data_IF_284049128813
#
_entry.id   IF_284049128813
#
_cell.length_a   1.000
_cell.length_b   1.000
_cell.length_c   1.000
_cell.angle_alpha   90.00
_cell.angle_beta   90.00
_cell.angle_gamma   90.00
#
_symmetry.space_group_name_H-M   'P 1'
#
loop_
_entity.id
_entity.type
_entity.pdbx_description
1 polymer ?
#
# COMPACT_ATOMS: atom_id res chain seq x y z
N UNK A 1 14.00 4.72 -27.96
CA UNK A 1 13.29 4.28 -26.71
C UNK A 1 13.20 5.52 -25.68
N UNK A 2 11.85 5.71 -25.42
CA UNK A 2 11.65 6.72 -24.19
C UNK A 2 11.38 5.95 -22.77
N UNK A 3 12.49 6.34 -22.05
CA UNK A 3 12.81 5.66 -20.68
C UNK A 3 12.22 6.95 -19.66
N UNK A 4 10.94 6.77 -18.98
CA UNK A 4 10.24 7.65 -17.87
C UNK A 4 10.69 7.47 -16.45
N UNK A 5 11.45 8.15 -15.71
CA UNK A 5 11.96 7.82 -14.40
C UNK A 5 10.40 8.49 -13.39
N UNK A 6 9.74 7.70 -12.46
CA UNK A 6 8.91 8.36 -11.89
C UNK A 6 9.47 8.02 -10.42
N UNK A 7 8.99 8.97 -9.66
CA UNK A 7 9.49 8.57 -8.06
C UNK A 7 8.11 7.49 -7.69
N UNK A 8 8.72 6.33 -6.80
CA UNK A 8 7.94 5.45 -6.46
C UNK A 8 7.00 5.49 -5.45
N UNK A 9 5.72 6.65 -6.27
CA UNK A 9 4.78 7.17 -5.11
C UNK A 9 3.60 6.67 -6.51
N UNK A 10 2.17 6.91 -5.65
CA UNK A 10 1.34 6.50 -6.68
C UNK A 10 1.33 7.97 -7.93
N UNK A 11 1.13 9.23 -7.15
CA UNK A 11 1.48 10.58 -7.68
C UNK A 11 2.60 10.03 -8.94
N UNK A 12 3.77 9.84 -8.44
CA UNK A 12 4.62 9.89 -9.52
C UNK A 12 4.70 8.70 -10.25
N UNK A 13 4.02 7.69 -10.18
CA UNK A 13 3.73 6.28 -11.49
C UNK A 13 3.09 6.77 -12.17
N UNK A 14 1.46 6.78 -11.74
CA UNK A 14 0.34 8.04 -12.87
C UNK A 14 0.77 8.97 -13.10
N UNK A 15 1.72 9.80 -12.62
CA UNK A 15 2.14 10.88 -13.48
C UNK A 15 3.11 10.46 -14.86
N UNK A 16 4.04 9.52 -14.62
CA UNK A 16 4.66 8.94 -15.82
C UNK A 16 3.80 8.19 -16.60
N UNK A 17 2.85 7.93 -16.20
CA UNK A 17 1.56 7.02 -17.27
C UNK A 17 1.22 8.81 -18.47
N UNK A 18 0.82 9.53 -17.63
CA UNK A 18 0.25 10.41 -17.92
C UNK A 18 1.10 11.36 -19.16
N UNK A 19 2.33 11.41 -18.80
CA UNK A 19 3.18 12.18 -19.65
C UNK A 19 4.35 11.17 -20.81
N UNK A 20 3.92 9.85 -20.54
CA UNK A 20 4.46 8.62 -21.36
C UNK A 20 3.45 8.71 -22.92
N UNK A 21 1.85 9.24 -22.05
CA UNK A 21 0.30 9.21 -22.99
C UNK A 21 0.42 10.49 -24.19
N UNK A 22 1.00 11.44 -22.96
CA UNK A 22 1.00 12.65 -24.17
C UNK A 22 2.23 12.71 -24.93
N UNK A 23 3.58 12.04 -24.68
CA UNK A 23 4.68 11.98 -25.33
C UNK A 23 3.89 11.54 -26.77
N UNK A 24 3.55 10.02 -26.64
CA UNK A 24 3.13 9.18 -27.60
C UNK A 24 2.28 9.99 -28.43
N UNK A 25 1.39 10.80 -28.09
CA UNK A 25 0.34 11.47 -28.82
C UNK A 25 1.20 12.21 -29.88
N UNK A 26 1.99 12.84 -29.22
CA UNK A 26 2.86 14.27 -29.92
C UNK A 26 4.05 13.57 -30.89
N UNK A 27 4.66 12.91 -30.70
CA UNK A 27 5.73 12.47 -31.09
C UNK A 27 4.99 10.90 -32.75
N UNK A 28 3.78 10.17 -32.17
CA UNK A 28 3.39 9.67 -33.20
C UNK A 28 3.84 8.30 -32.62
N UNK A 29 4.52 7.93 -31.67
CA UNK A 29 5.50 6.82 -31.03
C UNK A 29 4.35 5.49 -30.51
N UNK A 30 5.54 4.68 -31.00
CA UNK A 30 4.65 3.21 -30.30
C UNK A 30 4.73 3.19 -28.59
N UNK A 31 3.41 2.15 -28.18
CA UNK A 31 3.66 2.08 -26.45
C UNK A 31 4.78 1.13 -26.04
N UNK A 32 5.21 0.11 -27.50
CA UNK A 32 6.28 -0.29 -27.19
C UNK A 32 7.45 0.42 -27.70
N UNK A 33 7.79 1.60 -27.98
CA UNK A 33 8.88 2.24 -27.58
C UNK A 33 9.05 3.44 -26.34
N UNK A 34 8.11 2.80 -25.20
CA UNK A 34 8.10 3.57 -23.95
C UNK A 34 7.93 3.07 -22.85
N UNK A 35 9.09 3.13 -21.96
CA UNK A 35 9.19 2.42 -20.90
C UNK A 35 9.24 3.22 -19.63
N UNK A 36 8.59 2.70 -18.57
CA UNK A 36 8.69 3.48 -17.21
C UNK A 36 9.45 2.83 -15.81
N UNK A 37 10.33 3.43 -15.35
CA UNK A 37 10.77 2.77 -14.40
C UNK A 37 10.37 3.65 -12.88
N UNK A 38 10.63 3.07 -11.69
CA UNK A 38 9.93 3.42 -10.57
C UNK A 38 11.75 3.66 -9.39
N UNK A 39 12.03 5.12 -9.67
CA UNK A 39 13.04 5.17 -8.84
C UNK A 39 14.62 5.15 -10.52
N UNK A 40 15.31 5.72 -9.89
CA UNK A 40 16.64 6.22 -10.27
C UNK A 40 17.00 4.84 -11.32
N UNK A 41 17.25 4.39 -12.42
CA UNK A 41 17.87 3.04 -12.88
C UNK A 41 19.85 2.98 -12.39
N UNK A 42 19.43 2.00 -12.24
CA UNK A 42 21.59 1.71 -11.78
C UNK A 42 22.27 2.08 -13.31
N UNK A 43 21.82 2.32 -14.06
CA UNK A 43 22.51 2.25 -15.16
C UNK A 43 21.64 2.48 -16.22
N UNK A 44 21.94 3.64 -17.31
CA UNK A 44 21.69 4.07 -18.38
C UNK A 44 22.05 3.77 -19.18
N UNK A 45 20.97 2.75 -20.44
CA UNK A 45 21.22 1.95 -21.77
C UNK A 45 20.96 2.96 -22.77
N UNK A 46 22.03 2.40 -23.60
CA UNK A 46 22.18 3.73 -24.60
C UNK A 46 21.72 3.41 -25.45
N UNK A 47 21.35 4.68 -26.44
CA UNK A 47 19.84 5.00 -27.11
C UNK A 47 18.20 5.27 -26.85
N UNK A 48 18.66 5.65 -25.39
CA UNK A 48 17.79 6.01 -24.85
C UNK A 48 17.14 7.07 -24.19
N UNK A 49 16.38 8.30 -24.35
CA UNK A 49 15.95 9.24 -24.35
C UNK A 49 15.06 9.40 -22.65
N UNK A 50 15.80 9.74 -21.65
CA UNK A 50 15.49 9.44 -20.60
C UNK A 50 14.19 11.17 -19.87
N UNK A 51 13.92 10.47 -19.54
CA UNK A 51 12.57 11.39 -18.98
C UNK A 51 12.43 11.79 -17.50
N UNK A 52 12.81 13.02 -16.53
CA UNK A 52 12.42 12.41 -15.23
C UNK A 52 11.32 13.36 -14.89
N UNK A 53 10.41 12.33 -14.08
CA UNK A 53 9.47 13.00 -14.36
C UNK A 53 8.67 13.46 -12.71
N UNK A 54 8.32 14.58 -12.53
CA UNK A 54 8.32 15.54 -11.43
C UNK A 54 6.67 15.27 -11.03
N UNK A 55 6.77 14.68 -10.05
CA UNK A 55 4.83 14.19 -9.69
C UNK A 55 4.27 15.41 -9.57
N UNK A 56 2.78 15.21 -10.30
CA UNK A 56 1.92 16.07 -10.47
C UNK A 56 0.20 15.48 -9.87
N UNK A 57 -0.25 15.84 -8.61
CA UNK A 57 -1.45 15.63 -8.07
C UNK A 57 -2.53 15.91 -8.99
N UNK A 58 -2.66 17.07 -10.24
CA UNK A 58 -3.38 16.94 -11.53
C UNK A 58 -3.26 16.20 -12.49
N UNK A 59 -1.97 15.67 -12.72
CA UNK A 59 -2.12 14.77 -14.11
C UNK A 59 -2.09 13.26 -13.38
N UNK A 60 -1.87 12.89 -12.53
CA UNK A 60 -1.91 11.97 -11.82
C UNK A 60 -3.89 11.76 -11.51
N UNK A 61 -4.86 12.90 -10.88
CA UNK A 61 -6.01 12.71 -11.27
C UNK A 61 -6.63 12.38 -12.01
N UNK A 62 -5.98 13.32 -12.98
CA UNK A 62 -6.90 13.17 -14.77
C UNK A 62 -6.54 11.84 -15.23
N UNK A 63 -5.72 11.21 -14.99
CA UNK A 63 -5.56 9.41 -15.29
C UNK A 63 -5.89 8.81 -14.36
N UNK A 64 -6.72 8.64 -12.57
CA UNK A 64 -7.59 8.31 -11.98
C UNK A 64 -8.99 8.22 -12.25
N UNK A 65 -9.27 9.53 -12.99
CA UNK A 65 -10.81 9.79 -13.45
C UNK A 65 -10.99 8.77 -14.48
N UNK A 66 -9.70 8.77 -16.19
CA UNK A 66 -10.15 8.25 -16.96
C UNK A 66 -9.85 6.65 -16.74
N UNK A 67 -9.02 6.22 -15.61
CA UNK A 67 -9.46 4.74 -15.34
C UNK A 67 -10.64 4.35 -14.73
N UNK A 68 -10.85 5.24 -13.97
CA UNK A 68 -12.64 4.75 -13.61
C UNK A 68 -13.60 5.04 -14.40
N UNK A 69 -13.83 5.74 -14.97
CA UNK A 69 -14.82 6.21 -15.92
C UNK A 69 -14.42 4.86 -17.24
N UNK A 70 -13.51 4.65 -17.64
CA UNK A 70 -13.50 3.82 -19.02
C UNK A 70 -13.28 2.23 -18.78
N UNK A 71 -12.99 2.02 -17.37
CA UNK A 71 -12.60 0.68 -16.94
C UNK A 71 -13.14 0.24 -15.36
N UNK A 72 -13.48 1.50 -14.83
CA UNK A 72 -14.25 0.83 -13.76
C UNK A 72 -13.46 1.16 -12.13
N UNK A 73 -14.05 1.17 -11.17
CA UNK A 73 -13.40 1.50 -9.57
C UNK A 73 -12.35 0.42 -9.27
N UNK A 74 -12.86 -1.15 -9.55
CA UNK A 74 -12.31 -2.46 -9.34
C UNK A 74 -10.64 -2.33 -10.13
N UNK A 75 -10.97 -2.31 -11.03
CA UNK A 75 -9.45 -1.55 -12.38
C UNK A 75 -8.38 -1.01 -11.58
N UNK A 76 -8.67 0.17 -11.19
CA UNK A 76 -8.08 0.97 -10.64
C UNK A 76 -7.64 0.95 -9.25
N UNK A 77 -8.47 0.57 -8.78
CA UNK A 77 -8.06 -0.70 -6.96
C UNK A 77 -7.03 -1.13 -7.61
N UNK A 78 -6.73 -2.10 -7.94
CA UNK A 78 -5.94 -3.69 -8.48
C UNK A 78 -4.73 -2.67 -8.99
N UNK A 79 -4.62 -1.85 -9.70
CA UNK A 79 -3.71 -0.83 -10.14
C UNK A 79 -2.74 0.19 -8.80
N UNK A 80 -3.61 0.38 -8.46
CA UNK A 80 -3.14 1.17 -7.01
C UNK A 80 -2.48 0.05 -5.78
N UNK A 81 -2.87 -0.84 -5.88
CA UNK A 81 -2.70 -1.54 -4.88
C UNK A 81 -1.50 -2.07 -5.50
N UNK A 82 -0.82 -2.35 -6.44
CA UNK A 82 -0.01 -2.94 -7.07
C UNK A 82 1.20 -2.15 -7.17
N UNK A 83 0.80 -0.69 -7.22
CA UNK A 83 1.66 0.51 -7.09
C UNK A 83 2.46 0.84 -5.29
N UNK A 84 1.50 0.40 -4.72
CA UNK A 84 1.50 0.14 -3.48
C UNK A 84 2.89 -0.93 -3.06
N UNK A 85 2.62 -1.74 -3.61
CA UNK A 85 3.37 -3.04 -3.69
C UNK A 85 5.10 -2.56 -3.37
N UNK A 86 5.97 -2.80 -2.69
CA UNK A 86 7.52 -2.74 -2.48
C UNK A 86 7.57 -3.78 -3.16
N UNK A 87 8.45 -3.29 -4.55
CA UNK A 87 9.51 -4.44 -5.59
C UNK A 87 10.66 -5.00 -4.92
N UNK A 88 10.22 -5.98 -4.33
CA UNK A 88 11.52 -6.70 -3.37
C UNK A 88 12.26 -8.23 -4.70
N UNK A 89 11.49 -8.27 -5.98
CA UNK A 89 12.47 -8.83 -6.64
C UNK A 89 13.24 -8.69 -7.25
N UNK A 90 14.08 -7.21 -6.76
CA UNK A 90 14.96 -6.68 -7.42
C UNK A 90 15.20 -6.67 -8.99
N UNK A 91 16.44 -6.70 -9.90
CA UNK A 91 16.14 -6.02 -11.16
C UNK A 91 16.21 -7.48 -12.06
N UNK A 92 16.20 -8.51 -11.80
CA UNK A 92 15.77 -9.53 -12.37
C UNK A 92 14.10 -9.75 -12.69
N UNK A 93 13.29 -8.60 -12.63
CA UNK A 93 11.96 -8.85 -12.82
C UNK A 93 11.89 -7.96 -13.34
N UNK A 94 10.46 -7.33 -14.28
CA UNK A 94 9.72 -6.55 -14.53
C UNK A 94 9.67 -5.32 -13.62
N UNK A 95 10.29 -4.24 -14.18
CA UNK A 95 10.14 -2.98 -13.20
C UNK A 95 8.09 -2.65 -13.18
N UNK A 96 7.53 -2.45 -11.52
CA UNK A 96 6.24 -2.35 -11.59
C UNK A 96 5.68 -0.91 -12.36
N UNK A 97 6.65 -0.16 -12.60
CA UNK A 97 5.79 0.91 -13.40
C UNK A 97 5.51 1.30 -14.40
N UNK A 98 6.34 0.10 -15.51
CA UNK A 98 6.04 -0.61 -16.52
C UNK A 98 5.28 -1.30 -16.70
N UNK A 99 5.31 -2.54 -15.72
CA UNK A 99 3.98 -3.31 -15.49
C UNK A 99 2.55 -2.68 -15.67
N UNK A 100 2.71 -1.84 -14.60
CA UNK A 100 1.23 -0.75 -14.37
C UNK A 100 0.94 -0.09 -16.12
N UNK A 101 2.09 0.67 -16.68
CA UNK A 101 1.73 1.35 -18.14
C UNK A 101 1.18 0.08 -18.99
N UNK A 102 1.92 -0.64 -19.00
CA UNK A 102 1.58 -1.49 -20.62
C UNK A 102 0.08 -2.46 -19.94
N UNK A 103 0.38 -2.55 -18.47
CA UNK A 103 -1.60 -2.99 -18.24
C UNK A 103 -2.68 -1.81 -18.72
N UNK A 104 -2.38 -1.18 -18.14
CA UNK A 104 -3.29 0.53 -18.67
C UNK A 104 -3.58 0.15 -19.71
N UNK A 105 -2.32 -0.03 -21.03
CA UNK A 105 -2.22 -0.02 -22.66
C UNK A 105 -3.47 -1.06 -23.23
N UNK A 106 -2.93 -2.31 -22.75
CA UNK A 106 -3.75 -3.67 -22.54
C UNK A 106 -5.51 -3.07 -22.29
N UNK A 107 -5.84 -2.87 -21.32
CA UNK A 107 -6.84 -2.71 -21.10
C UNK A 107 -7.72 -1.27 -22.04
N UNK A 108 -7.19 -0.53 -22.03
CA UNK A 108 -7.28 0.85 -22.85
C UNK A 108 -7.52 0.61 -23.99
N UNK A 109 -6.75 -0.60 -24.99
CA UNK A 109 -7.41 -1.09 -26.33
C UNK A 109 -7.83 -2.20 -26.93
N UNK A 110 -7.80 -3.16 -25.75
CA UNK A 110 -8.87 -4.51 -25.69
C UNK A 110 -10.01 -4.32 -25.46
N UNK A 111 -10.77 -4.91 -26.14
CA UNK A 111 -12.16 -5.11 -26.65
C UNK A 111 -12.80 -5.55 -24.62
N UNK A 112 -12.00 -5.96 -24.07
CA UNK A 112 -12.05 -6.55 -22.88
C UNK A 112 -12.17 -5.75 -21.77
N UNK A 113 -11.39 -4.87 -22.17
CA UNK A 113 -11.81 -3.71 -21.18
C UNK A 113 -10.73 -3.82 -19.82
N UNK A 114 -11.59 -3.79 -18.55
CA UNK A 114 -10.83 -4.34 -17.37
C UNK A 114 -10.94 -5.29 -17.29
N UNK A 115 -11.80 -6.58 -17.84
CA UNK A 115 -11.31 -7.50 -17.69
C UNK A 115 -10.09 -8.69 -18.30
N UNK A 116 -9.11 -7.70 -19.11
CA UNK A 116 -7.72 -8.07 -19.49
C UNK A 116 -7.14 -8.24 -18.03
N UNK A 117 -7.10 -8.47 -16.93
CA UNK A 117 -6.54 -8.50 -15.94
C UNK A 117 -6.65 -9.96 -15.61
N UNK A 118 -7.70 -10.80 -16.06
CA UNK A 118 -8.08 -12.29 -15.96
C UNK A 118 -6.79 -13.29 -16.83
N UNK A 119 -6.15 -12.30 -17.95
CA UNK A 119 -5.08 -12.45 -19.23
C UNK A 119 -3.78 -12.70 -18.65
N UNK A 120 -3.73 -13.81 -17.39
CA UNK A 120 -2.51 -14.24 -16.56
C UNK A 120 -1.27 -14.54 -17.20
N UNK A 121 -1.20 -15.16 -18.69
CA UNK A 121 -0.08 -15.14 -19.78
C UNK A 121 0.13 -14.08 -20.16
N UNK A 122 -0.42 -12.49 -19.99
CA UNK A 122 0.63 -11.53 -20.58
C UNK A 122 1.40 -10.92 -19.15
N UNK A 123 2.62 -11.23 -19.66
CA UNK A 123 3.88 -10.68 -18.55
C UNK A 123 3.49 -9.60 -17.80
N UNK A 124 3.23 -8.63 -18.21
CA UNK A 124 2.51 -7.29 -17.82
C UNK A 124 1.39 -7.20 -16.39
N UNK A 125 0.47 -8.19 -17.14
CA UNK A 125 -0.55 -8.38 -17.09
C UNK A 125 0.03 -9.19 -15.05
N UNK A 126 0.82 -10.46 -15.26
CA UNK A 126 0.92 -11.20 -14.19
C UNK A 126 1.49 -10.44 -13.30
N UNK A 127 2.32 -9.46 -13.39
CA UNK A 127 3.06 -8.43 -12.80
C UNK A 127 2.39 -8.01 -11.86
N UNK A 128 1.51 -7.01 -12.62
CA UNK A 128 0.33 -6.41 -11.33
C UNK A 128 -0.36 -7.47 -10.96
N UNK A 129 -1.09 -8.97 -11.19
CA UNK A 129 -1.36 -9.24 -9.97
C UNK A 129 -0.83 -9.97 -8.95
N UNK A 130 0.62 -10.45 -9.39
CA UNK A 130 1.71 -10.48 -8.04
C UNK A 130 1.88 -9.37 -7.08
N UNK A 131 2.00 -8.17 -7.42
CA UNK A 131 2.31 -6.78 -6.73
C UNK A 131 0.97 -6.70 -6.45
N UNK A 132 -0.14 -6.72 -6.68
CA UNK A 132 -1.56 -6.56 -6.20
C UNK A 132 -2.18 -7.29 -4.97
N UNK A 133 -1.46 -8.78 -5.14
CA UNK A 133 -2.16 -10.06 -4.18
C UNK A 133 -1.01 -9.61 -3.35
N UNK A 134 0.29 -9.70 -3.59
CA UNK A 134 1.66 -9.38 -1.93
C UNK A 134 0.91 -7.92 -1.34
N UNK A 135 0.59 -6.97 -1.77
CA UNK A 135 -0.10 -6.12 -0.78
C UNK A 135 -1.65 -6.18 0.05
N UNK A 136 -2.30 -6.69 -0.85
CA UNK A 136 -4.13 -7.08 -0.64
C UNK A 136 -3.89 -7.65 0.85
N UNK A 137 -2.84 -9.33 0.53
CA UNK A 137 -2.57 -10.02 1.46
C UNK A 137 -2.04 -9.79 2.71
N UNK A 138 -1.08 -8.37 2.99
CA UNK A 138 -0.63 -7.79 3.53
C UNK A 138 -1.40 -6.77 4.81
N UNK A 139 -2.37 -6.14 3.70
CA UNK A 139 -2.92 -5.26 4.10
C UNK A 139 -4.22 -5.78 4.53
N UNK A 140 -4.67 -7.13 4.47
CA UNK A 140 -5.79 -7.79 5.09
C UNK A 140 -5.18 -8.49 6.23
N UNK A 141 -3.90 -9.12 6.50
CA UNK A 141 -3.58 -9.45 7.65
C UNK A 141 -3.69 -8.44 8.88
N UNK A 142 -2.88 -6.97 8.14
CA UNK A 142 -2.97 -5.75 9.48
C UNK A 142 -4.66 -5.41 9.38
N UNK A 143 -5.53 -5.79 8.69
CA UNK A 143 -7.43 -5.27 9.18
C UNK A 143 -7.52 -6.14 10.24
N UNK A 144 -6.52 -7.62 10.36
CA UNK A 144 -6.94 -8.52 11.65
C UNK A 144 -6.38 -8.73 12.68
N UNK A 145 -5.30 -8.20 12.86
CA UNK A 145 -3.77 -7.72 13.64
C UNK A 145 -3.95 -7.05 14.45
N UNK A 146 -4.05 -5.48 13.63
CA UNK A 146 -3.44 -3.87 14.26
C UNK A 146 -4.27 -3.93 15.33
N UNK A 147 -4.02 -3.18 15.91
CA UNK A 147 -4.70 -3.12 17.95
C UNK A 147 -4.32 -1.56 17.93
N UNK A 148 -5.44 -0.86 18.08
CA UNK A 148 -5.86 0.37 18.94
C UNK A 148 -5.23 0.56 20.24
N UNK A 149 -4.91 1.41 20.42
CA UNK A 149 -4.22 2.12 22.54
C UNK A 149 -4.80 3.12 22.56
N UNK A 150 -5.62 3.78 23.59
CA UNK A 150 -6.38 4.83 23.49
C UNK A 150 -4.54 5.92 25.08
N UNK A 151 -5.02 6.85 23.98
CA UNK A 151 -3.89 7.94 24.49
C UNK A 151 -4.49 9.19 25.56
N UNK A 152 -3.66 9.67 26.04
CA UNK A 152 -4.48 10.08 27.52
C UNK A 152 -5.59 11.39 26.50
N UNK A 153 -5.24 11.97 25.41
CA UNK A 153 -5.80 12.64 24.79
C UNK A 153 -7.36 12.24 24.07
N UNK A 154 -7.48 11.05 24.44
CA UNK A 154 -8.19 9.70 23.60
C UNK A 154 -8.40 10.15 22.25
N UNK A 155 -7.11 9.76 21.69
CA UNK A 155 -6.85 9.58 20.28
C UNK A 155 -6.81 8.13 20.88
N UNK A 156 -7.05 7.24 19.53
CA UNK A 156 -6.90 5.74 19.25
C UNK A 156 -5.66 5.66 18.53
N UNK A 157 -4.30 5.34 18.94
CA UNK A 157 -3.31 5.16 18.10
C UNK A 157 -3.12 3.24 17.86
N UNK A 158 -2.16 3.64 16.92
CA UNK A 158 -1.65 1.88 16.12
C UNK A 158 -0.29 2.14 15.80
N UNK A 159 0.67 1.78 15.95
CA UNK A 159 1.95 1.66 15.18
C UNK A 159 1.71 0.39 14.12
N UNK A 160 2.61 0.07 12.88
CA UNK A 160 2.40 -1.17 12.17
C UNK A 160 3.95 -1.05 11.54
N UNK A 161 4.09 -1.76 10.88
CA UNK A 161 5.28 -2.45 10.36
C UNK A 161 5.13 -3.38 9.08
N UNK A 162 4.70 -2.99 7.87
CA UNK A 162 4.04 -3.42 6.57
C UNK A 162 5.25 -3.53 6.10
N UNK A 163 6.17 -4.29 4.86
CA UNK A 163 6.37 -4.22 3.98
C UNK A 163 5.93 -3.39 2.41
N UNK A 164 4.92 -3.55 2.15
CA UNK A 164 4.18 -2.86 1.62
C UNK A 164 3.48 -1.90 2.35
N UNK A 165 3.63 -0.66 1.44
CA UNK A 165 2.46 0.68 1.45
C UNK A 165 1.52 0.17 1.89
N UNK A 166 0.87 -0.80 2.97
CA UNK A 166 -0.49 -0.75 3.25
C UNK A 166 -1.52 0.18 3.64
N UNK A 167 -0.99 1.38 4.50
CA UNK A 167 -1.50 2.04 5.12
C UNK A 167 -2.70 3.36 4.53
N UNK A 168 -2.41 3.45 3.10
CA UNK A 168 -3.84 3.86 2.61
C UNK A 168 -4.95 3.25 2.84
N UNK A 169 -5.00 1.41 1.97
CA UNK A 169 -5.90 0.92 2.47
C UNK A 169 -6.69 0.41 3.66
N UNK A 170 -5.22 0.58 4.91
CA UNK A 170 -5.27 0.42 6.38
C UNK A 170 -6.58 2.09 6.56
N UNK A 171 -6.12 2.87 6.46
CA UNK A 171 -6.87 4.23 6.66
C UNK A 171 -8.53 4.39 6.13
N UNK A 172 -8.47 3.61 4.74
CA UNK A 172 -10.13 3.80 4.52
C UNK A 172 -10.72 3.03 5.11
N UNK A 173 -10.46 1.59 5.51
CA UNK A 173 -10.99 0.80 5.99
C UNK A 173 -11.48 0.80 7.69
N UNK A 174 -10.20 1.63 8.19
CA UNK A 174 -10.50 2.40 9.73
C UNK A 174 -11.33 3.28 9.50
N UNK A 175 -11.73 4.25 8.87
CA UNK A 175 -12.25 4.98 8.93
C UNK A 175 -13.92 4.80 8.49
N UNK A 176 -14.06 3.54 7.34
CA UNK A 176 -15.34 3.31 7.61
C UNK A 176 -16.21 2.37 8.69
N UNK A 177 -14.78 1.81 9.71
CA UNK A 177 -15.18 0.88 11.29
C UNK A 177 -15.44 2.08 11.98
N UNK A 178 -14.67 2.67 12.21
CA UNK A 178 -14.47 3.91 13.05
C UNK A 178 -14.79 5.40 12.87
N UNK A 179 -15.96 5.78 12.67
CA UNK A 179 -16.48 7.07 11.49
C UNK A 179 -16.43 8.18 12.68
N UNK A 180 -16.89 8.00 13.99
CA UNK A 180 -17.00 9.03 14.76
C UNK A 180 -15.78 8.76 15.69
N UNK A 181 -14.59 8.22 15.71
CA UNK A 181 -13.43 8.14 16.68
C UNK A 181 -11.98 8.86 15.76
N UNK A 182 -11.27 9.79 17.03
CA UNK A 182 -10.13 10.22 16.02
C UNK A 182 -8.99 9.36 16.33
N UNK A 183 -8.60 9.09 15.32
CA UNK A 183 -7.32 7.49 14.99
C UNK A 183 -6.26 7.99 14.52
N UNK A 184 -5.21 7.68 14.81
CA UNK A 184 -4.12 7.65 14.34
C UNK A 184 -3.48 6.25 13.72
N UNK A 185 -2.98 5.75 12.70
CA UNK A 185 -1.86 4.57 12.17
C UNK A 185 -0.72 5.58 11.84
N UNK A 186 -0.16 4.86 12.49
CA UNK A 186 1.86 5.15 12.45
C UNK A 186 2.30 4.13 11.28
N UNK A 187 3.04 4.10 10.33
CA UNK A 187 3.53 3.12 9.27
C UNK A 187 5.29 3.52 9.72
N UNK A 188 5.93 3.02 11.04
CA UNK A 188 7.10 3.27 11.09
C UNK A 188 7.97 2.78 9.99
N UNK A 189 7.84 1.77 9.19
CA UNK A 189 8.60 1.05 7.98
C UNK A 189 8.40 3.02 6.74
N UNK A 190 8.02 3.40 6.60
CA UNK A 190 7.24 4.30 5.22
C UNK A 190 7.25 5.20 6.08
N UNK A 191 7.34 5.77 7.27
CA UNK A 191 7.00 7.00 8.17
C UNK A 191 6.14 7.89 7.15
N UNK A 192 4.83 7.43 7.24
CA UNK A 192 4.03 7.88 7.08
C UNK A 192 2.84 7.74 8.21
N UNK A 193 2.08 8.38 8.62
CA UNK A 193 1.12 8.41 9.31
C UNK A 193 0.02 8.37 8.74
N UNK A 194 -1.56 7.59 8.79
CA UNK A 194 -2.72 7.79 8.07
C UNK A 194 -3.56 8.58 9.53
N UNK A 195 -3.88 10.23 9.71
CA UNK A 195 -4.84 10.78 10.54
C UNK A 195 -6.17 10.77 10.60
N UNK A 196 -7.04 10.19 11.33
CA UNK A 196 -8.43 10.30 11.24
C UNK A 196 -9.11 11.20 12.20
N UNK A 197 -10.15 11.69 11.92
CA UNK A 197 -11.03 12.92 12.70
C UNK A 197 -12.39 12.37 12.46
N UNK A 198 -13.12 12.78 13.69
CA UNK A 198 -14.80 12.24 14.14
C UNK A 198 -15.34 12.81 12.62
N UNK A 199 -16.24 12.13 11.93
CA UNK A 199 -16.70 12.65 10.68
C UNK A 199 -15.90 12.79 9.76
N UNK A 200 -14.75 12.95 9.69
CA UNK A 200 -13.85 13.53 8.25
C UNK A 200 -13.10 12.43 7.70
N UNK A 201 -12.72 12.51 6.45
CA UNK A 201 -11.64 11.64 5.39
C UNK A 201 -10.27 11.50 6.45
N UNK A 202 -9.76 10.28 6.11
CA UNK A 202 -8.32 11.14 6.47
C UNK A 202 -7.62 11.42 6.06
N UNK A 203 -6.27 11.55 6.31
CA UNK A 203 -5.65 12.09 5.82
C UNK A 203 -4.11 11.76 6.15
N UNK A 204 -2.88 11.42 5.07
CA UNK A 204 -1.77 10.77 5.23
C UNK A 204 -0.75 12.25 5.19
N UNK A 205 -0.08 11.92 6.30
CA UNK A 205 0.91 13.06 6.32
C UNK A 205 2.26 12.04 6.86
N UNK A 206 3.43 13.04 6.23
CA UNK A 206 4.41 12.89 6.24
C UNK A 206 4.82 12.73 8.34
N UNK A 207 5.90 11.92 8.64
CA UNK A 207 5.47 11.75 9.88
C UNK A 207 7.16 10.95 10.03
N UNK A 208 8.18 11.67 9.31
CA UNK A 208 9.30 11.28 9.43
C UNK A 208 9.77 11.92 10.75
N UNK A 209 9.82 13.30 11.33
CA UNK A 209 9.39 14.18 12.35
C UNK A 209 8.66 13.87 13.50
N UNK A 210 8.10 13.03 13.53
CA UNK A 210 7.03 12.57 14.74
C UNK A 210 7.98 11.90 16.07
N UNK A 211 7.39 12.41 17.02
CA UNK A 211 7.96 12.50 18.12
C UNK A 211 7.07 11.34 18.98
N UNK A 212 8.21 9.72 18.71
CA UNK A 212 7.20 8.28 19.16
C UNK A 212 6.76 8.42 20.18
N UNK A 213 8.03 9.28 21.42
CA UNK A 213 7.73 9.00 22.93
C UNK A 213 6.76 9.76 23.27
N UNK A 214 5.94 10.74 22.69
CA UNK A 214 5.08 11.44 23.21
C UNK A 214 3.33 10.22 22.56
N UNK A 215 3.63 9.42 21.65
CA UNK A 215 2.89 8.53 21.46
C UNK A 215 2.80 7.44 22.30
N UNK A 216 3.46 7.47 23.62
CA UNK A 216 3.27 6.10 24.54
C UNK A 216 2.61 6.39 26.02
N UNK A 217 2.18 7.77 25.56
CA UNK A 217 1.48 8.47 27.08
C UNK A 217 -0.29 7.84 26.77
N UNK A 218 -0.44 6.46 27.24
CA UNK A 218 -1.24 5.82 27.24
C UNK A 218 -2.73 6.29 28.42
N UNK A 219 -3.65 6.36 28.12
CA UNK A 219 -4.93 6.42 29.28
C UNK A 219 -4.43 5.30 30.36
N UNK A 220 -5.16 6.02 31.73
CA UNK A 220 -5.31 4.66 32.76
C UNK A 220 -6.35 3.87 32.45
N UNK A 221 -7.20 4.48 31.84
CA UNK A 221 -8.60 3.22 30.91
C UNK A 221 -7.61 2.00 30.28
N UNK A 222 -6.91 2.33 29.24
CA UNK A 222 -5.94 1.72 28.49
C UNK A 222 -4.92 0.27 29.08
N UNK A 223 -4.24 0.77 30.02
CA UNK A 223 -4.06 -0.16 30.88
C UNK A 223 -4.46 -1.16 31.71
N UNK A 224 -5.58 -0.66 32.33
CA UNK A 224 -6.72 -1.51 32.69
C UNK A 224 -7.14 -2.44 31.49
N UNK A 225 -7.58 -2.29 30.54
CA UNK A 225 -8.55 -2.54 29.08
C UNK A 225 -6.99 -3.62 29.09
N UNK A 226 -6.04 -3.62 28.35
CA UNK A 226 -4.88 -4.09 28.10
C UNK A 226 -4.76 -5.58 29.01
N UNK A 227 -4.54 -5.26 30.52
CA UNK A 227 -4.96 -5.94 31.70
C UNK A 227 -5.74 -7.35 31.88
N UNK A 228 -6.92 -6.50 31.23
CA UNK A 228 -8.40 -7.40 31.31
C UNK A 228 -8.34 -8.12 30.03
N UNK A 229 -7.93 -7.37 28.53
CA UNK A 229 -7.55 -8.48 27.57
C UNK A 229 -6.96 -9.68 28.16
N UNK A 230 -5.26 -9.78 28.06
CA UNK A 230 -4.57 -10.36 28.47
C UNK A 230 -5.17 -11.90 29.72
N UNK A 231 -5.89 -11.15 30.44
CA UNK A 231 -6.29 -12.09 31.47
C UNK A 231 -7.66 -12.97 30.74
N UNK A 232 -8.18 -12.39 29.73
CA UNK A 232 -8.99 -13.14 29.23
C UNK A 232 -8.28 -14.33 27.83
N UNK A 233 -7.44 -13.48 27.62
CA UNK A 233 -7.05 -14.23 26.41
C UNK A 233 -5.72 -15.99 26.97
N UNK A 234 -5.67 -15.47 28.08
CA UNK A 234 -5.02 -16.61 28.76
C UNK A 234 -6.03 -17.36 29.63
N UNK A 235 -7.72 -17.34 29.91
CA UNK A 235 -8.75 -17.94 30.53
C UNK A 235 -9.04 -18.62 29.37
N UNK A 236 -9.49 -18.34 28.26
CA UNK A 236 -10.14 -18.89 27.29
C UNK A 236 -9.37 -20.04 26.32
N UNK A 237 -7.80 -19.56 26.97
CA UNK A 237 -6.94 -21.23 26.32
C UNK A 237 -7.41 -22.49 26.22
N UNK A 238 -7.21 -22.95 25.35
CA UNK A 238 -7.32 -24.29 25.74
C UNK A 238 -6.15 -24.97 25.70
N UNK A 239 -5.24 -25.63 26.45
CA UNK A 239 -4.25 -26.31 26.33
C UNK A 239 -3.98 -27.20 25.90
N UNK A 240 -4.80 -28.10 25.69
CA UNK A 240 -5.11 -29.20 24.65
C UNK A 240 -4.70 -29.03 23.01
N UNK A 241 -5.25 -27.35 22.78
CA UNK A 241 -5.19 -27.51 21.57
C UNK A 241 -3.78 -26.43 21.11
N UNK A 242 -2.67 -26.13 21.92
CA UNK A 242 -1.83 -25.26 21.88
C UNK A 242 -1.26 -25.67 20.90
N UNK A 243 -0.80 -24.73 19.90
CA UNK A 243 -0.01 -25.28 18.89
C UNK A 243 0.46 -23.92 17.98
N UNK A 244 1.83 -23.85 18.60
CA UNK A 244 2.70 -22.83 18.11
C UNK A 244 3.24 -22.34 16.69
N UNK A 245 2.92 -23.63 16.16
CA UNK A 245 3.41 -23.41 14.82
C UNK A 245 2.27 -23.21 13.67
N UNK A 246 0.75 -23.56 14.14
CA UNK A 246 -0.27 -23.46 13.37
C UNK A 246 -0.44 -21.68 13.73
N UNK A 247 -0.39 -21.19 14.83
CA UNK A 247 -0.46 -19.72 15.26
C UNK A 247 0.70 -18.90 14.32
N UNK A 248 1.78 -19.67 14.54
CA UNK A 248 2.57 -18.53 13.29
C UNK A 248 2.27 -18.62 11.92
N UNK A 249 1.96 -19.58 11.33
CA UNK A 249 1.33 -19.90 10.10
C UNK A 249 -0.05 -18.66 9.84
N UNK A 250 -0.85 -18.66 10.66
CA UNK A 250 -2.25 -18.00 10.69
C UNK A 250 -1.78 -16.41 11.48
N UNK A 251 -0.66 -16.40 12.24
CA UNK A 251 -0.25 -15.07 12.67
C UNK A 251 1.27 -14.78 12.38
N UNK A 252 1.95 -14.18 11.22
CA UNK A 252 3.13 -14.36 11.09
C UNK A 252 3.99 -13.82 12.19
N UNK A 253 5.00 -14.16 12.24
CA UNK A 253 5.84 -13.24 13.62
C UNK A 253 6.19 -12.41 13.86
N UNK A 254 5.89 -11.64 12.26
CA UNK A 254 6.19 -10.18 12.14
C UNK A 254 5.02 -9.12 12.92
N UNK A 255 4.41 -9.86 12.86
CA UNK A 255 3.42 -8.81 13.44
C UNK A 255 2.83 -8.90 14.95
N UNK A 256 3.31 -9.93 15.61
CA UNK A 256 3.31 -10.34 16.89
C UNK A 256 3.79 -8.86 18.24
N UNK A 257 5.20 -8.28 17.90
CA UNK A 257 5.37 -7.16 18.22
C UNK A 257 3.93 -5.56 17.82
N UNK A 258 3.14 -5.89 17.44
CA UNK A 258 2.51 -4.71 17.29
C UNK A 258 1.09 -5.29 18.20
N UNK A 259 1.01 -6.97 18.75
CA UNK A 259 0.04 -7.43 19.33
C UNK A 259 0.15 -7.32 20.52
N UNK A 260 -0.95 -6.88 21.94
CA UNK A 260 -0.72 -6.96 23.00
C UNK A 260 -0.48 -8.08 23.40
N UNK A 261 -1.23 -9.11 23.13
CA UNK A 261 -1.65 -10.85 23.53
C UNK A 261 -0.08 -11.83 23.28
N UNK A 262 0.63 -11.02 22.20
CA UNK A 262 1.97 -11.70 21.57
C UNK A 262 2.97 -11.16 21.58
N UNK A 263 2.93 -9.86 22.06
CA UNK A 263 4.31 -9.06 22.32
C UNK A 263 5.31 -10.06 23.36
N UNK A 264 5.19 -10.39 24.31
CA UNK A 264 5.79 -11.08 25.17
C UNK A 264 6.82 -12.71 24.62
N UNK A 265 6.12 -12.75 23.74
CA UNK A 265 6.47 -14.09 22.98
C UNK A 265 7.87 -13.45 21.91
N UNK A 266 8.37 -11.86 21.84
CA UNK A 266 8.86 -11.76 20.62
C UNK A 266 10.15 -10.97 21.44
N UNK A 267 10.16 -11.12 23.09
CA UNK A 267 11.16 -11.26 23.67
C UNK A 267 12.15 -12.80 23.96
#
# INVERSE_FOLDING_TARGET
MHVFICENTPNGILTGVYDAWELKIQERCSHADIYLVSGQPDNYELFCDYHIVAPSAEKAGKVVSTLNRKLGHDFYETILTAILSIDLSGKKKMDKANAVYQTIVAALYSPKGARVLDSLSNPYIYRVFELSRATASEAHHLKGFLRFSELQNGVLFSTIHPKNNALPILAEHFTDRFPQENFMIYDETHQLAAVHRAGKNYMLVDASDINTELLQNYSENEARFQKLWLAFFESIAIEARTNPELQAQNIPKRFWKDSVELRHFCE
#
